data_IF_061779525229
#
_entry.id   IF_061779525229
#
_cell.length_a   1.000
_cell.length_b   1.000
_cell.length_c   1.000
_cell.angle_alpha   90.00
_cell.angle_beta   90.00
_cell.angle_gamma   90.00
#
_symmetry.space_group_name_H-M   'P 1'
#
loop_
_entity.id
_entity.type
_entity.pdbx_description
1 polymer ?
#
# COMPACT_ATOMS: atom_id res chain seq x y z
N UNK A 1 37.59 3.58 27.57
CA UNK A 1 37.70 4.96 28.93
C UNK A 1 38.22 6.06 27.80
N UNK A 2 38.60 7.45 28.31
CA UNK A 2 39.32 8.52 27.54
C UNK A 2 37.79 9.34 27.54
N UNK A 3 37.10 9.85 28.12
CA UNK A 3 37.78 11.33 28.51
C UNK A 3 38.16 12.65 28.05
N UNK A 4 37.08 13.67 27.48
CA UNK A 4 37.66 14.96 27.53
C UNK A 4 35.97 15.49 27.63
N UNK A 5 35.65 16.04 29.12
CA UNK A 5 35.62 17.08 29.61
C UNK A 5 34.61 18.27 29.26
N UNK A 6 34.22 18.74 29.95
CA UNK A 6 33.22 20.33 30.19
C UNK A 6 33.15 21.34 29.88
N UNK A 7 32.12 21.81 29.39
CA UNK A 7 31.70 23.53 29.27
C UNK A 7 30.37 23.80 29.26
N UNK A 8 29.48 23.44 30.35
CA UNK A 8 28.84 24.92 30.66
C UNK A 8 28.15 25.52 29.92
N UNK A 9 27.32 26.18 29.56
CA UNK A 9 26.33 27.31 30.02
C UNK A 9 25.08 27.18 30.17
N UNK A 10 24.25 27.79 31.34
CA UNK A 10 23.38 27.82 31.57
C UNK A 10 22.76 29.03 30.88
N UNK A 11 21.60 28.33 30.05
CA UNK A 11 20.58 29.88 29.78
C UNK A 11 18.86 29.56 29.90
N UNK A 12 18.61 29.14 30.87
CA UNK A 12 17.09 29.21 31.16
C UNK A 12 16.63 30.78 30.74
N UNK A 13 15.48 30.58 30.21
CA UNK A 13 14.47 31.63 29.23
C UNK A 13 13.25 30.86 29.21
N UNK A 14 12.82 31.36 30.46
CA UNK A 14 11.31 31.05 31.05
C UNK A 14 10.67 32.58 30.05
N UNK A 15 9.42 32.11 29.19
CA UNK A 15 8.59 33.30 29.18
C UNK A 15 6.82 32.77 29.25
N UNK A 16 6.85 32.45 30.31
CA UNK A 16 5.46 32.07 30.23
C UNK A 16 4.48 33.48 29.62
N UNK A 17 4.15 32.81 28.27
CA UNK A 17 2.58 33.57 27.77
C UNK A 17 1.34 32.73 28.14
N UNK A 18 0.70 33.34 29.27
CA UNK A 18 -0.88 32.93 29.35
C UNK A 18 -1.46 33.70 27.88
N UNK A 19 -2.19 32.74 27.57
CA UNK A 19 -3.07 33.01 26.82
C UNK A 19 -4.17 32.28 26.78
N UNK A 20 -5.12 32.79 28.43
CA UNK A 20 -6.32 32.53 27.82
C UNK A 20 -6.98 33.20 26.74
N UNK A 21 -7.72 31.98 25.95
CA UNK A 21 -8.82 32.27 24.71
C UNK A 21 -9.82 31.38 24.57
N UNK A 22 -10.94 31.60 25.01
CA UNK A 22 -12.29 30.81 25.11
C UNK A 22 -12.88 31.60 24.21
N UNK A 23 -13.32 31.42 23.12
CA UNK A 23 -15.00 30.96 23.26
C UNK A 23 -15.04 29.76 21.84
N UNK A 24 -16.36 29.36 22.63
CA UNK A 24 -17.24 28.32 21.42
C UNK A 24 -17.02 26.94 20.60
N UNK A 25 -17.41 25.96 21.49
CA UNK A 25 -17.73 24.80 20.41
C UNK A 25 -17.50 24.82 19.43
N UNK A 26 -16.76 24.01 19.15
CA UNK A 26 -16.76 23.77 17.42
C UNK A 26 -16.58 21.87 17.54
N UNK A 27 -17.81 20.75 17.82
CA UNK A 27 -17.43 19.97 17.70
C UNK A 27 -16.72 19.72 16.24
N UNK A 28 -15.19 19.27 15.96
CA UNK A 28 -14.43 19.31 14.95
C UNK A 28 -14.09 17.50 15.97
N UNK A 29 -15.26 16.51 15.58
CA UNK A 29 -15.09 14.89 15.93
C UNK A 29 -13.88 14.95 14.78
N UNK A 30 -12.61 15.22 15.80
CA UNK A 30 -11.70 14.11 15.24
C UNK A 30 -12.08 12.70 15.09
N UNK A 31 -12.58 12.77 13.90
CA UNK A 31 -12.85 11.02 13.29
C UNK A 31 -11.46 10.83 13.88
N UNK A 32 -10.90 10.03 14.45
CA UNK A 32 -9.72 8.88 14.68
C UNK A 32 -10.33 7.68 13.26
N UNK A 33 -9.39 7.79 12.67
CA UNK A 33 -10.17 7.00 11.71
C UNK A 33 -9.18 5.85 12.10
N UNK A 34 -9.89 5.04 12.91
CA UNK A 34 -9.62 3.78 12.69
C UNK A 34 -9.60 2.89 11.59
N UNK A 35 -8.69 2.62 11.21
CA UNK A 35 -8.31 2.63 10.15
C UNK A 35 -8.70 1.25 9.71
N UNK A 36 -9.46 0.74 9.54
CA UNK A 36 -10.48 -0.07 8.81
C UNK A 36 -9.67 -1.27 8.41
N UNK A 37 -9.03 -1.99 8.72
CA UNK A 37 -8.04 -3.12 8.74
C UNK A 37 -8.98 -4.26 8.55
N UNK A 38 -8.51 -4.56 7.40
CA UNK A 38 -9.23 -6.02 6.61
C UNK A 38 -8.35 -6.51 6.30
N UNK A 39 -8.49 -7.82 5.74
CA UNK A 39 -7.63 -9.01 5.32
C UNK A 39 -8.61 -9.62 3.81
N UNK A 40 -7.46 -9.44 3.12
CA UNK A 40 -8.02 -9.99 1.87
C UNK A 40 -7.26 -11.43 1.19
N UNK A 41 -7.83 -12.39 0.64
CA UNK A 41 -6.67 -13.18 0.07
C UNK A 41 -5.90 -12.79 -1.18
N UNK A 42 -4.48 -12.74 -1.11
CA UNK A 42 -4.08 -12.44 -2.56
C UNK A 42 -2.98 -13.56 -2.72
N UNK A 43 -3.23 -13.91 -4.43
CA UNK A 43 -3.21 -15.01 -5.04
C UNK A 43 -1.61 -14.23 -6.20
N UNK A 44 -0.45 -14.66 -6.22
CA UNK A 44 0.48 -14.68 -7.32
C UNK A 44 1.07 -15.69 -7.88
N UNK A 45 0.90 -16.04 -9.09
CA UNK A 45 1.22 -16.91 -10.08
C UNK A 45 2.43 -16.45 -10.59
N UNK A 46 3.50 -17.19 -10.34
CA UNK A 46 5.05 -16.78 -10.83
C UNK A 46 5.66 -17.99 -11.61
N UNK A 47 5.51 -18.00 -12.68
CA UNK A 47 6.43 -19.21 -13.39
C UNK A 47 5.45 -20.32 -13.51
N UNK A 48 5.99 -21.53 -12.13
CA UNK A 48 5.82 -22.93 -11.79
C UNK A 48 5.43 -22.38 -10.42
N UNK A 49 5.27 -21.73 -9.31
CA UNK A 49 4.37 -21.33 -8.70
C UNK A 49 3.41 -20.79 -8.46
N UNK A 50 2.57 -20.88 -7.14
CA UNK A 50 1.69 -20.29 -6.94
C UNK A 50 1.42 -19.86 -5.20
N UNK A 51 1.74 -18.47 -5.27
CA UNK A 51 1.96 -17.86 -3.60
C UNK A 51 0.35 -17.52 -3.16
N UNK A 52 -0.22 -18.12 -2.09
CA UNK A 52 -1.23 -17.38 -1.63
C UNK A 52 -1.27 -17.21 -0.52
N UNK A 53 -1.72 -16.24 0.20
CA UNK A 53 -1.82 -15.39 1.39
C UNK A 53 -2.54 -14.57 1.41
N UNK A 54 -2.64 -14.53 3.37
CA UNK A 54 -4.24 -13.50 3.23
C UNK A 54 -2.89 -11.97 4.10
N UNK A 55 -3.27 -11.23 3.30
CA UNK A 55 -2.56 -9.99 3.27
C UNK A 55 -3.91 -8.83 4.31
N UNK A 56 -3.08 -7.84 4.83
CA UNK A 56 -3.80 -6.77 5.13
C UNK A 56 -4.26 -5.59 4.07
N UNK A 57 -5.45 -5.17 4.30
CA UNK A 57 -5.54 -3.53 3.85
C UNK A 57 -6.41 -2.81 4.32
N UNK A 58 -5.65 -1.34 3.87
CA UNK A 58 -6.66 -0.14 4.47
C UNK A 58 -7.96 0.26 3.81
N UNK A 59 -9.09 0.89 4.50
CA UNK A 59 -10.12 0.95 3.58
C UNK A 59 -9.45 2.70 2.57
N UNK A 60 -9.74 2.38 1.45
CA UNK A 60 -9.46 3.08 0.70
C UNK A 60 -7.92 2.36 -0.17
N UNK A 61 -7.73 1.31 -0.06
CA UNK A 61 -6.67 1.03 -0.99
C UNK A 61 -7.14 0.26 -2.03
N UNK A 62 -6.53 0.54 -3.04
CA UNK A 62 -6.27 -0.27 -4.31
C UNK A 62 -5.78 -1.66 -4.26
N UNK A 63 -6.18 -2.42 -5.31
CA UNK A 63 -5.56 -3.88 -5.92
C UNK A 63 -3.80 -3.79 -5.78
N UNK A 64 -3.77 -2.71 -6.40
CA UNK A 64 -2.29 -2.23 -6.65
C UNK A 64 -1.31 -2.21 -5.27
N UNK A 65 -1.97 -1.32 -4.14
CA UNK A 65 -1.48 -0.52 -3.23
C UNK A 65 -1.19 -2.07 -2.42
N UNK A 66 -2.57 -2.89 -2.69
CA UNK A 66 -2.19 -4.04 -1.15
C UNK A 66 -0.67 -4.87 -2.13
N UNK A 67 -0.99 -5.17 -3.49
CA UNK A 67 0.51 -6.20 -4.17
C UNK A 67 1.21 -5.30 -3.82
N UNK A 68 1.52 -4.20 -3.79
CA UNK A 68 3.06 -3.29 -3.14
C UNK A 68 3.40 -3.34 -2.23
N UNK A 69 2.20 -3.40 -1.06
CA UNK A 69 2.68 -3.45 0.17
C UNK A 69 3.35 -5.12 0.55
N UNK A 70 2.91 -5.78 0.03
CA UNK A 70 3.70 -7.21 -0.36
C UNK A 70 5.00 -7.84 -1.05
N UNK A 71 4.86 -7.10 -2.20
CA UNK A 71 5.50 -7.39 -3.11
C UNK A 71 6.18 -6.44 -4.03
N UNK A 72 7.71 -6.31 -4.69
CA UNK A 72 7.99 -5.51 -5.48
C UNK A 72 7.39 -5.41 -6.95
N UNK A 73 7.05 -4.47 -6.70
CA UNK A 73 6.28 -3.95 -8.06
C UNK A 73 6.61 -3.09 -9.18
N UNK A 74 6.85 -3.26 -10.04
CA UNK A 74 7.38 -2.66 -11.28
C UNK A 74 6.26 -2.09 -12.80
N UNK A 75 5.88 -1.00 -12.76
CA UNK A 75 4.65 -0.86 -13.52
C UNK A 75 5.63 0.39 -14.60
N UNK A 76 4.54 0.29 -15.97
CA UNK A 76 4.84 1.09 -17.10
C UNK A 76 3.52 1.56 -17.87
N UNK A 77 2.88 3.18 -17.45
CA UNK A 77 1.59 3.18 -18.24
C UNK A 77 0.66 2.95 -17.24
N UNK A 78 0.57 2.60 -16.26
CA UNK A 78 -0.69 1.56 -15.15
C UNK A 78 -0.34 0.31 -15.85
N UNK A 79 0.41 -0.38 -16.27
CA UNK A 79 0.46 -1.73 -16.22
C UNK A 79 1.41 -1.90 -15.59
N UNK A 80 1.23 -3.53 -14.61
CA UNK A 80 2.55 -4.43 -13.95
C UNK A 80 3.47 -4.65 -14.63
N UNK A 81 4.81 -4.31 -15.01
CA UNK A 81 5.67 -5.14 -15.89
C UNK A 81 6.47 -6.09 -15.79
N UNK A 82 6.41 -5.67 -13.79
CA UNK A 82 6.79 -7.07 -12.97
C UNK A 82 6.44 -7.18 -11.69
N UNK A 83 6.56 -8.31 -10.77
CA UNK A 83 6.37 -8.69 -9.87
C UNK A 83 7.27 -9.19 -8.93
N UNK A 84 8.29 -9.18 -8.08
CA UNK A 84 9.45 -9.67 -7.32
C UNK A 84 10.32 -10.30 -8.76
N UNK A 85 10.84 -9.06 -9.31
CA UNK A 85 11.62 -9.45 -10.32
C UNK A 85 11.31 -10.52 -11.71
N UNK A 86 9.71 -11.09 -11.79
CA UNK A 86 9.45 -11.58 -12.63
C UNK A 86 8.89 -10.76 -13.68
N UNK A 87 9.31 -11.01 -14.80
CA UNK A 87 8.83 -9.79 -15.89
C UNK A 87 8.24 -10.33 -16.58
N UNK A 88 7.31 -9.28 -17.59
CA UNK A 88 6.56 -9.75 -18.60
C UNK A 88 7.63 -9.82 -20.26
N UNK A 89 6.79 -10.83 -21.10
CA UNK A 89 7.69 -10.89 -22.02
C UNK A 89 7.10 -10.22 -23.33
N UNK A 90 7.36 -9.29 -23.70
CA UNK A 90 6.59 -8.48 -24.74
C UNK A 90 6.49 -9.29 -26.39
N UNK A 91 8.00 -9.73 -26.26
CA UNK A 91 7.82 -10.54 -27.67
C UNK A 91 7.10 -11.58 -27.94
N UNK A 92 6.67 -12.39 -26.72
CA UNK A 92 5.83 -13.85 -26.20
C UNK A 92 4.17 -13.33 -26.28
N UNK A 93 4.29 -11.98 -25.91
CA UNK A 93 2.72 -11.34 -25.94
C UNK A 93 2.37 -11.53 -24.22
N UNK A 94 3.30 -12.18 -23.94
CA UNK A 94 3.52 -12.79 -22.13
C UNK A 94 3.10 -11.14 -21.08
N UNK A 95 1.44 -10.78 -20.41
CA UNK A 95 1.88 -9.91 -19.89
C UNK A 95 0.92 -9.95 -18.19
N UNK A 96 1.37 -9.43 -17.28
CA UNK A 96 0.38 -9.40 -15.92
C UNK A 96 -0.60 -8.97 -16.17
N UNK A 97 -2.03 -9.88 -16.05
CA UNK A 97 -3.10 -10.16 -15.60
C UNK A 97 -3.77 -9.78 -14.49
N UNK A 98 -4.70 -10.13 -13.96
CA UNK A 98 -5.35 -9.49 -12.90
C UNK A 98 -7.19 -10.19 -12.89
N UNK A 99 -7.16 -11.06 -11.32
CA UNK A 99 -8.81 -11.07 -11.69
C UNK A 99 -9.10 -10.53 -9.87
N UNK A 100 -10.59 -10.02 -10.33
CA UNK A 100 -10.66 -9.96 -8.57
C UNK A 100 -12.13 -10.34 -8.14
N UNK A 101 -12.16 -11.78 -7.78
CA UNK A 101 -13.11 -12.66 -6.64
C UNK A 101 -13.44 -13.64 -8.64
N UNK A 102 -12.35 -13.94 -9.06
CA UNK A 102 -12.59 -14.74 -9.89
C UNK A 102 -13.21 -14.56 -11.24
N UNK A 103 -13.27 -13.25 -11.12
CA UNK A 103 -13.93 -12.59 -12.44
C UNK A 103 -12.54 -11.14 -12.88
N UNK A 104 -12.62 -11.22 -14.14
CA UNK A 104 -11.58 -10.09 -15.11
C UNK A 104 -12.20 -8.94 -14.32
N UNK A 105 -11.15 -7.64 -14.55
CA UNK A 105 -11.58 -6.71 -13.48
C UNK A 105 -11.89 -5.97 -14.86
N UNK A 106 -12.73 -4.86 -14.81
CA UNK A 106 -12.92 -4.23 -16.01
C UNK A 106 -12.16 -2.84 -15.97
N UNK A 107 -11.21 -2.56 -14.87
CA UNK A 107 -10.07 -1.68 -15.20
C UNK A 107 -8.67 -1.74 -14.50
N UNK A 108 -7.85 -0.93 -14.52
CA UNK A 108 -6.38 -1.31 -14.08
C UNK A 108 -6.61 -1.01 -12.57
N UNK A 109 -5.85 -2.17 -12.08
CA UNK A 109 -5.46 -2.27 -10.45
C UNK A 109 -5.25 -1.33 -9.86
N UNK A 110 -4.90 0.08 -10.25
CA UNK A 110 -4.69 1.41 -9.21
C UNK A 110 -6.45 2.09 -9.36
N UNK A 111 -7.57 1.51 -10.25
CA UNK A 111 -8.57 1.92 -10.10
C UNK A 111 -9.44 1.04 -9.02
N UNK A 112 -9.50 -0.01 -9.06
CA UNK A 112 -10.05 -1.19 -8.03
C UNK A 112 -9.60 -1.23 -7.26
N UNK A 113 -10.87 -0.33 -5.89
CA UNK A 113 -10.75 -0.48 -4.41
C UNK A 113 -11.02 -1.84 -3.49
N UNK A 114 -10.25 -2.05 -3.00
CA UNK A 114 -10.09 -3.70 -2.48
C UNK A 114 -11.25 -3.95 -1.34
N UNK A 115 -12.04 -4.64 -1.04
CA UNK A 115 -13.30 -4.90 -0.43
C UNK A 115 -12.72 -6.11 0.61
N UNK A 116 -13.29 -6.14 1.66
CA UNK A 116 -13.11 -7.24 2.86
C UNK A 116 -13.56 -8.69 2.28
N UNK A 117 -12.38 -9.54 2.50
CA UNK A 117 -12.55 -10.85 1.54
C UNK A 117 -12.71 -10.90 0.29
N UNK A 118 -12.08 -9.77 -0.49
CA UNK A 118 -11.72 -9.98 -1.74
C UNK A 118 -10.81 -10.93 -1.83
N UNK A 119 -10.73 -11.98 -3.46
CA UNK A 119 -9.63 -12.80 -3.77
C UNK A 119 -9.29 -12.51 -5.01
N UNK A 120 -8.03 -11.85 -4.58
CA UNK A 120 -7.00 -10.97 -5.57
C UNK A 120 -5.81 -11.82 -6.55
N UNK A 121 -6.11 -12.88 -7.80
CA UNK A 121 -5.08 -12.96 -8.42
C UNK A 121 -4.30 -12.07 -9.03
N UNK A 122 -3.18 -12.57 -9.23
CA UNK A 122 -2.46 -11.97 -10.11
C UNK A 122 -1.28 -12.74 -11.23
N UNK A 123 -1.89 -13.32 -12.46
CA UNK A 123 -1.06 -14.07 -13.18
C UNK A 123 -0.34 -13.99 -14.89
N UNK A 124 0.34 -13.98 -15.46
CA UNK A 124 0.89 -14.12 -17.07
C UNK A 124 0.11 -14.86 -17.35
N UNK A 125 -0.74 -13.89 -18.39
CA UNK A 125 -1.22 -14.65 -19.70
C UNK A 125 -0.82 -14.24 -21.13
N UNK A 126 -1.14 -14.94 -21.93
CA UNK A 126 -0.47 -14.62 -23.36
C UNK A 126 -1.69 -13.99 -24.04
N UNK A 127 -1.25 -12.49 -24.08
CA UNK A 127 -2.47 -11.74 -24.72
C UNK A 127 -2.11 -11.87 -26.42
N UNK A 128 -2.99 -12.85 -27.24
CA UNK A 128 -3.63 -12.68 -28.39
C UNK A 128 -4.00 -11.79 -29.08
N UNK A 129 -3.35 -10.90 -30.05
CA UNK A 129 -4.59 -9.97 -30.89
C UNK A 129 -5.16 -10.72 -31.77
#
# INVERSE_FOLDING_TARGET
MKKYIKLFLLTVFATTLVACGQPSTSNKTTTSSTLEVGKVELVVKEDTNVLSEKVVYHKGDTVLDVLKANYKVKEKDGFITSIDGISQDETKGLYWMFKVNNKLAPKAANQIKVKKNDKIEFYQEVYKK
#
